data_IF_983732409376
#
_entry.id   IF_983732409376
#
_cell.length_a   1.000
_cell.length_b   1.000
_cell.length_c   1.000
_cell.angle_alpha   90.00
_cell.angle_beta   90.00
_cell.angle_gamma   90.00
#
_symmetry.space_group_name_H-M   'P 1'
#
loop_
_entity.id
_entity.type
_entity.pdbx_description
1 polymer ?
#
# COMPACT_ATOMS: atom_id res chain seq x y z
N UNK A 1 58.31 -27.56 66.74
CA UNK A 1 58.17 -27.70 65.04
C UNK A 1 57.08 -26.64 64.55
N UNK A 2 57.34 -25.40 64.51
CA UNK A 2 57.67 -24.76 62.87
C UNK A 2 56.95 -24.91 61.96
N UNK A 3 56.30 -23.77 60.87
CA UNK A 3 56.46 -22.20 60.90
C UNK A 3 55.08 -21.79 60.46
N UNK A 4 54.77 -20.73 60.71
CA UNK A 4 53.78 -19.22 59.99
C UNK A 4 55.17 -19.01 58.81
N UNK A 5 53.64 -19.24 58.06
CA UNK A 5 54.07 -18.09 57.04
C UNK A 5 52.48 -18.30 55.47
N UNK A 6 51.61 -17.30 55.57
CA UNK A 6 51.25 -16.10 55.25
C UNK A 6 51.38 -16.17 53.27
N UNK A 7 49.88 -15.44 53.28
CA UNK A 7 49.62 -14.47 51.77
C UNK A 7 49.77 -15.77 50.50
N UNK A 8 48.66 -15.65 50.11
CA UNK A 8 48.39 -14.87 48.83
C UNK A 8 47.33 -14.90 48.07
N UNK A 9 45.91 -14.53 48.11
CA UNK A 9 44.72 -14.52 47.94
C UNK A 9 44.73 -13.86 46.34
N UNK A 10 44.33 -14.65 45.42
CA UNK A 10 43.66 -14.09 44.41
C UNK A 10 42.37 -14.39 43.88
N UNK A 11 41.55 -13.60 43.74
CA UNK A 11 40.27 -13.77 43.49
C UNK A 11 40.27 -12.77 42.17
N UNK A 12 40.07 -14.58 41.39
CA UNK A 12 39.28 -14.24 40.36
C UNK A 12 37.82 -14.51 39.91
N UNK A 13 37.53 -12.82 39.85
CA UNK A 13 36.01 -12.67 39.31
C UNK A 13 35.53 -12.78 38.13
N UNK A 14 34.83 -14.10 38.08
CA UNK A 14 33.80 -14.38 36.35
C UNK A 14 33.41 -13.24 35.97
N UNK A 15 33.52 -12.76 35.19
CA UNK A 15 32.83 -12.14 34.18
C UNK A 15 31.28 -12.53 33.65
N UNK A 16 30.73 -11.97 33.67
CA UNK A 16 29.31 -12.92 32.56
C UNK A 16 29.51 -12.08 31.67
N UNK A 17 29.49 -13.25 30.73
CA UNK A 17 29.04 -13.34 29.37
C UNK A 17 28.31 -12.76 28.50
N UNK A 18 28.01 -11.27 27.96
CA UNK A 18 26.68 -10.75 27.66
C UNK A 18 26.52 -11.44 26.25
N UNK A 19 25.72 -11.96 25.82
CA UNK A 19 25.27 -12.71 24.49
C UNK A 19 24.96 -11.13 23.85
N UNK A 20 25.20 -11.66 22.66
CA UNK A 20 24.72 -10.23 21.43
C UNK A 20 23.46 -9.86 21.89
N UNK A 21 23.57 -8.43 22.09
CA UNK A 21 21.90 -8.30 22.47
C UNK A 21 21.31 -8.16 20.67
N UNK A 22 20.25 -8.92 20.34
CA UNK A 22 19.84 -8.83 18.91
C UNK A 22 19.20 -7.41 18.96
N UNK A 23 20.19 -6.40 17.90
CA UNK A 23 19.23 -5.17 17.61
C UNK A 23 18.13 -5.00 16.87
N UNK A 24 17.19 -5.35 17.53
CA UNK A 24 15.71 -4.83 16.79
C UNK A 24 15.99 -4.18 15.85
N UNK A 25 15.81 -4.24 14.24
CA UNK A 25 15.35 -2.93 13.66
C UNK A 25 14.23 -2.36 13.82
N UNK A 26 14.09 -0.99 14.25
CA UNK A 26 13.44 -0.35 14.68
C UNK A 26 12.52 0.14 13.13
N UNK A 27 12.12 -0.46 13.12
CA UNK A 27 10.39 0.46 11.81
C UNK A 27 10.39 1.58 12.05
N UNK A 28 10.70 2.61 11.74
CA UNK A 28 9.91 3.79 11.97
C UNK A 28 9.05 4.04 12.27
N UNK A 29 8.43 3.99 13.67
CA UNK A 29 6.93 4.34 13.73
C UNK A 29 6.05 5.53 12.78
N UNK A 30 4.96 5.12 11.88
CA UNK A 30 4.34 5.79 11.39
C UNK A 30 3.38 6.94 12.32
N UNK A 31 3.74 8.18 11.91
CA UNK A 31 2.87 9.30 12.59
C UNK A 31 1.45 8.55 12.79
N UNK A 32 1.45 9.08 14.41
CA UNK A 32 -0.02 9.55 14.74
C UNK A 32 -0.45 10.44 14.44
N UNK A 33 -1.66 10.99 13.62
CA UNK A 33 -1.77 12.02 12.70
C UNK A 33 -3.20 12.41 13.47
N UNK A 34 -3.33 13.72 14.22
CA UNK A 34 -5.24 13.77 14.25
C UNK A 34 -6.04 14.03 13.62
N UNK A 35 -7.13 14.28 13.35
CA UNK A 35 -8.15 13.90 12.63
C UNK A 35 -7.27 15.32 11.76
N UNK A 36 -7.51 16.98 12.33
CA UNK A 36 -7.00 17.68 11.66
C UNK A 36 -5.65 17.99 10.75
N UNK A 37 -4.67 17.33 11.52
CA UNK A 37 -3.72 16.78 10.93
C UNK A 37 -4.13 15.93 9.41
N UNK A 38 -4.82 15.05 9.67
CA UNK A 38 -4.92 13.98 8.56
C UNK A 38 -5.92 14.27 7.38
N UNK A 39 -6.82 15.81 7.44
CA UNK A 39 -7.73 16.62 6.59
C UNK A 39 -6.32 17.77 6.00
N UNK A 40 -5.71 18.06 7.03
CA UNK A 40 -4.67 19.12 5.96
C UNK A 40 -3.50 18.73 5.62
N UNK A 41 -2.91 17.28 5.69
CA UNK A 41 -2.06 16.40 5.06
C UNK A 41 -2.85 16.75 3.22
N UNK A 42 -4.11 16.07 2.78
CA UNK A 42 -4.76 16.08 1.96
C UNK A 42 -4.62 17.36 1.03
N UNK A 43 -5.37 18.73 2.11
CA UNK A 43 -5.22 19.51 1.36
C UNK A 43 -3.88 20.22 1.12
N UNK A 44 -3.13 20.17 1.93
CA UNK A 44 -1.68 21.02 1.45
C UNK A 44 -0.95 19.57 0.21
N UNK A 45 -1.82 18.56 0.02
CA UNK A 45 -1.14 17.91 -0.45
C UNK A 45 -2.04 17.96 -2.35
N UNK A 46 -2.80 18.91 -2.12
CA UNK A 46 -3.51 19.91 -3.17
C UNK A 46 -5.00 18.84 -3.85
N UNK A 47 -5.15 18.27 -2.72
CA UNK A 47 -7.19 17.80 -2.78
C UNK A 47 -7.93 18.71 -1.94
N UNK A 48 -9.08 18.42 -2.42
CA UNK A 48 -9.96 19.37 -1.35
C UNK A 48 -10.55 18.04 -1.03
N UNK A 49 -10.68 18.13 0.71
CA UNK A 49 -11.47 17.38 1.56
C UNK A 49 -12.97 17.47 1.45
N UNK A 50 -14.13 16.50 0.79
CA UNK A 50 -15.64 17.08 0.84
C UNK A 50 -16.22 16.03 1.46
N UNK A 51 -17.33 16.11 2.81
CA UNK A 51 -17.49 15.12 3.24
C UNK A 51 -16.85 13.73 3.33
N UNK A 52 -15.37 14.23 3.74
CA UNK A 52 -14.65 12.86 4.16
C UNK A 52 -14.05 12.07 2.53
N UNK A 53 -14.40 12.92 1.68
CA UNK A 53 -13.70 12.18 0.31
C UNK A 53 -12.58 13.31 0.12
N UNK A 54 -11.58 12.88 -0.37
CA UNK A 54 -10.71 13.48 -1.11
C UNK A 54 -11.20 13.91 -2.71
N UNK A 55 -11.19 14.97 -2.97
CA UNK A 55 -11.59 15.10 -4.83
C UNK A 55 -10.30 15.93 -5.12
N UNK A 56 -9.83 15.45 -6.18
CA UNK A 56 -8.69 15.85 -6.98
C UNK A 56 -9.17 17.35 -7.70
N UNK A 57 -7.65 17.99 -8.32
CA UNK A 57 -7.99 19.43 -8.86
C UNK A 57 -8.90 19.76 -9.88
N UNK A 58 -9.46 18.49 -10.43
CA UNK A 58 -10.15 18.64 -11.82
C UNK A 58 -11.35 18.12 -11.20
N UNK A 59 -11.49 18.19 -10.05
CA UNK A 59 -13.19 17.96 -9.28
C UNK A 59 -13.41 16.34 -9.11
N UNK A 60 -13.03 15.44 -10.16
CA UNK A 60 -13.32 14.10 -9.77
C UNK A 60 -12.74 13.33 -8.27
N UNK A 61 -13.53 12.21 -7.79
CA UNK A 61 -13.69 11.67 -6.22
C UNK A 61 -12.19 11.16 -6.78
N UNK A 62 -11.18 11.35 -5.72
CA UNK A 62 -10.19 10.75 -5.62
C UNK A 62 -9.89 9.50 -4.43
N UNK A 63 -8.94 8.83 -4.79
CA UNK A 63 -8.50 8.03 -3.66
C UNK A 63 -7.15 7.84 -3.47
N UNK A 64 -6.11 9.22 -2.81
CA UNK A 64 -5.12 9.22 -2.62
C UNK A 64 -4.21 8.60 -1.95
N UNK A 65 -3.19 8.02 -2.41
CA UNK A 65 -2.47 7.20 -1.27
C UNK A 65 -1.77 7.97 -0.62
N UNK A 66 -1.10 7.60 0.76
CA UNK A 66 -0.34 7.72 1.22
C UNK A 66 0.94 7.38 1.43
N UNK A 67 1.78 7.76 1.60
CA UNK A 67 3.23 6.90 2.60
C UNK A 67 3.74 7.30 3.44
N UNK A 68 4.51 7.14 4.26
CA UNK A 68 5.66 8.14 5.19
C UNK A 68 7.06 7.22 5.40
N UNK A 69 7.70 8.30 5.20
CA UNK A 69 8.61 7.89 5.28
C UNK A 69 10.58 8.72 6.00
N UNK A 70 11.08 8.52 6.31
CA UNK A 70 12.10 9.57 6.55
C UNK A 70 12.96 10.42 6.25
N UNK A 71 12.73 11.21 5.22
CA UNK A 71 13.41 11.98 3.84
C UNK A 71 14.52 12.25 4.64
N UNK A 72 14.62 12.94 5.46
CA UNK A 72 15.69 14.06 5.86
C UNK A 72 16.78 13.30 6.68
N UNK A 73 16.40 11.93 7.50
CA UNK A 73 16.97 11.37 8.41
C UNK A 73 17.14 12.12 10.35
N UNK A 74 15.73 12.70 10.19
CA UNK A 74 15.52 13.56 11.94
C UNK A 74 15.13 12.85 12.58
N UNK A 75 14.57 11.36 11.69
CA UNK A 75 13.25 10.73 13.30
C UNK A 75 11.93 10.99 13.15
N UNK A 76 11.88 11.87 11.92
CA UNK A 76 10.34 12.31 11.63
C UNK A 76 9.99 12.42 10.09
N UNK A 77 9.08 11.17 9.95
CA UNK A 77 8.71 11.15 8.69
C UNK A 77 7.67 12.14 7.79
N UNK A 78 8.38 12.22 6.42
CA UNK A 78 7.76 13.04 5.82
C UNK A 78 6.29 12.24 4.89
N UNK A 79 5.25 12.99 4.56
CA UNK A 79 4.42 12.21 3.96
C UNK A 79 4.81 12.39 2.26
N UNK A 80 4.63 10.98 1.78
CA UNK A 80 4.43 10.67 0.19
C UNK A 80 2.65 10.63 0.07
N UNK A 81 2.22 11.93 -1.06
CA UNK A 81 0.67 11.57 -1.19
C UNK A 81 0.78 11.21 -2.73
N UNK A 82 -0.10 10.20 -3.00
CA UNK A 82 -0.06 10.12 -4.66
C UNK A 82 -1.54 9.80 -5.18
N UNK A 83 -1.74 10.18 -6.20
CA UNK A 83 -3.23 9.73 -7.28
C UNK A 83 -2.62 9.44 -8.20
N UNK A 84 -3.91 8.11 -8.66
CA UNK A 84 -4.00 8.03 -10.03
C UNK A 84 -5.40 8.42 -11.42
N UNK A 85 -5.33 9.31 -11.72
CA UNK A 85 -6.44 9.56 -12.96
C UNK A 85 -5.97 10.25 -13.95
N UNK A 86 -5.82 9.37 -15.30
CA UNK A 86 -5.35 9.70 -16.61
C UNK A 86 -5.80 10.96 -16.84
N UNK A 87 -7.01 11.34 -16.85
CA UNK A 87 -8.01 12.40 -17.06
C UNK A 87 -7.81 13.25 -16.56
N UNK A 88 -7.07 13.46 -15.57
CA UNK A 88 -6.89 14.43 -14.68
C UNK A 88 -5.65 14.86 -14.33
N UNK A 89 -4.34 13.88 -14.70
CA UNK A 89 -3.34 14.37 -14.69
C UNK A 89 -2.21 14.27 -15.80
N UNK A 90 -1.06 14.92 -16.46
CA UNK A 90 -0.09 14.91 -17.11
C UNK A 90 0.50 13.63 -17.41
N UNK A 91 1.22 13.25 -18.14
CA UNK A 91 1.86 12.26 -18.19
C UNK A 91 2.67 11.53 -17.23
N UNK A 92 2.25 10.58 -16.21
CA UNK A 92 1.70 9.18 -17.31
C UNK A 92 -0.31 9.72 -16.90
N UNK A 93 -0.67 9.92 -16.68
CA UNK A 93 -1.65 10.00 -15.41
C UNK A 93 -1.99 9.68 -14.37
N UNK A 94 -0.59 10.18 -13.32
CA UNK A 94 -0.53 10.30 -11.87
C UNK A 94 -0.13 11.52 -11.28
N UNK A 95 -0.21 11.91 -10.53
CA UNK A 95 0.20 12.97 -9.41
C UNK A 95 0.87 12.45 -8.38
N UNK A 96 2.15 13.39 -7.59
CA UNK A 96 1.93 13.33 -5.90
C UNK A 96 2.37 14.76 -5.65
N UNK A 97 2.57 14.12 -4.57
CA UNK A 97 2.88 15.71 -3.97
C UNK A 97 4.01 14.76 -2.43
N UNK A 98 5.14 15.62 -1.83
CA UNK A 98 6.07 15.15 -0.96
C UNK A 98 5.78 16.10 0.47
N UNK A 99 5.69 16.33 1.53
CA UNK A 99 4.84 16.68 2.43
C UNK A 99 6.01 16.53 3.36
N UNK A 100 6.05 17.84 4.34
CA UNK A 100 6.87 17.57 5.95
C UNK A 100 5.85 18.09 6.89
N UNK A 101 5.90 17.45 7.65
CA UNK A 101 5.22 17.46 9.51
C UNK A 101 6.03 18.71 10.28
N UNK A 102 5.54 19.82 10.28
CA UNK A 102 6.20 20.72 11.33
C UNK A 102 5.75 20.16 12.57
N UNK A 103 7.14 20.85 13.22
CA UNK A 103 6.97 20.96 14.79
C UNK A 103 5.80 21.88 15.50
N UNK A 104 5.27 22.81 14.20
CA UNK A 104 3.29 23.67 15.07
C UNK A 104 2.45 22.38 14.88
N UNK A 105 2.73 21.05 13.98
CA UNK A 105 1.42 20.35 13.77
C UNK A 105 1.24 20.28 12.50
N UNK A 106 1.54 21.28 11.38
CA UNK A 106 0.94 21.46 10.16
C UNK A 106 2.08 20.73 9.46
N UNK A 107 1.43 20.40 8.04
CA UNK A 107 1.66 19.81 6.93
C UNK A 107 2.10 20.79 6.19
N UNK A 108 3.65 21.15 5.92
CA UNK A 108 3.80 22.10 4.18
C UNK A 108 4.04 21.39 3.37
N UNK A 109 3.76 21.63 2.08
CA UNK A 109 4.22 20.82 0.71
C UNK A 109 5.80 21.19 0.06
N UNK A 110 6.39 20.26 0.45
CA UNK A 110 8.24 20.35 -0.29
C UNK A 110 7.87 20.16 -2.01
N UNK A 111 6.40 19.45 -2.50
CA UNK A 111 6.11 19.80 -4.03
C UNK A 111 5.49 18.79 -4.26
N UNK A 112 4.77 19.03 -5.43
CA UNK A 112 3.66 18.36 -6.10
C UNK A 112 3.83 18.60 -7.42
N UNK A 113 3.71 17.14 -8.39
CA UNK A 113 3.43 17.64 -9.97
C UNK A 113 2.98 16.76 -10.65
N UNK A 114 3.02 16.42 -11.89
CA UNK A 114 2.38 15.57 -12.24
C UNK A 114 3.63 14.45 -12.96
N UNK A 115 3.38 13.12 -11.90
CA UNK A 115 4.49 12.06 -12.42
C UNK A 115 4.43 11.32 -11.51
N UNK A 116 5.01 10.13 -11.48
CA UNK A 116 5.85 9.12 -10.56
C UNK A 116 6.95 9.10 -10.07
N UNK A 117 7.04 9.44 -8.77
CA UNK A 117 8.53 10.44 -7.85
C UNK A 117 9.03 8.95 -7.65
N UNK A 118 9.92 8.88 -8.13
CA UNK A 118 11.22 7.94 -7.01
C UNK A 118 12.18 8.82 -5.69
N UNK A 119 12.41 7.74 -4.96
CA UNK A 119 13.70 8.55 -3.77
C UNK A 119 14.60 8.00 -4.06
N UNK A 120 15.62 8.92 -4.44
CA UNK A 120 17.26 8.65 -4.77
C UNK A 120 17.51 8.07 -3.37
N UNK A 121 19.02 7.32 -3.64
CA UNK A 121 19.86 6.96 -2.21
C UNK A 121 20.62 8.18 -2.57
N UNK A 122 21.16 9.01 -2.98
CA UNK A 122 21.56 10.54 -3.34
C UNK A 122 20.93 11.54 -2.37
N UNK A 123 21.71 12.55 -1.28
CA UNK A 123 20.87 13.80 -0.95
C UNK A 123 21.70 14.74 -1.27
N UNK A 124 20.65 15.43 -1.21
CA UNK A 124 21.08 17.27 -0.81
C UNK A 124 20.89 17.98 0.14
N UNK A 125 21.04 18.42 0.78
CA UNK A 125 21.40 19.52 2.12
C UNK A 125 20.74 18.27 3.41
N UNK A 126 20.87 17.04 2.79
CA UNK A 126 20.44 15.91 3.81
C UNK A 126 19.23 15.80 3.39
N UNK A 127 18.35 16.27 2.25
CA UNK A 127 17.33 15.58 1.98
C UNK A 127 17.31 14.48 0.88
N UNK A 128 16.97 13.26 0.47
CA UNK A 128 17.26 12.51 -0.41
C UNK A 128 16.72 13.13 -1.66
N UNK A 129 17.16 12.95 -2.74
CA UNK A 129 17.13 13.42 -3.70
C UNK A 129 15.75 12.93 -4.45
N UNK A 130 14.65 13.42 -5.20
CA UNK A 130 13.72 12.98 -5.94
C UNK A 130 14.10 12.97 -7.24
N UNK A 131 13.50 11.78 -8.24
CA UNK A 131 13.97 11.50 -9.50
C UNK A 131 12.29 10.72 -9.94
N UNK A 132 12.46 11.89 -11.07
CA UNK A 132 11.23 11.53 -12.24
C UNK A 132 11.87 10.95 -13.49
N UNK A 133 11.34 9.09 -13.81
CA UNK A 133 12.08 8.90 -14.94
C UNK A 133 11.40 9.76 -16.15
N UNK A 134 12.00 9.28 -17.34
CA UNK A 134 11.15 9.91 -18.62
C UNK A 134 9.93 9.25 -18.95
N UNK A 135 9.58 8.12 -18.43
CA UNK A 135 8.15 7.14 -18.51
C UNK A 135 7.56 7.65 -17.69
N UNK A 136 7.94 8.30 -16.59
CA UNK A 136 6.66 8.81 -15.63
C UNK A 136 6.65 10.38 -15.30
N UNK A 137 7.06 10.78 -16.39
CA UNK A 137 6.90 13.00 -16.01
C UNK A 137 7.12 13.41 -17.75
N UNK A 138 6.28 14.30 -17.83
CA UNK A 138 6.75 15.07 -18.45
C UNK A 138 8.07 16.13 -18.37
N UNK A 139 8.55 16.25 -17.17
CA UNK A 139 9.61 16.43 -17.43
C UNK A 139 10.68 15.65 -16.44
N UNK A 140 11.62 14.76 -17.13
CA UNK A 140 12.59 13.76 -16.47
C UNK A 140 13.25 14.79 -15.66
N UNK A 141 14.02 14.21 -14.58
CA UNK A 141 15.29 14.37 -13.51
C UNK A 141 15.33 14.24 -12.91
N UNK A 142 16.11 14.71 -12.03
CA UNK A 142 16.62 14.71 -10.42
C UNK A 142 15.93 16.24 -9.89
N UNK A 143 15.32 16.22 -8.92
CA UNK A 143 14.96 17.20 -7.96
C UNK A 143 15.44 17.18 -6.51
N UNK A 144 16.55 18.90 -6.94
CA UNK A 144 17.66 18.63 -5.19
C UNK A 144 16.19 19.36 -4.33
N UNK A 145 16.72 19.01 -3.11
CA UNK A 145 16.42 20.32 -1.92
C UNK A 145 17.15 21.58 -2.54
N UNK A 146 16.28 22.35 -1.76
CA UNK A 146 16.50 23.98 -1.68
C UNK A 146 16.16 25.12 -0.98
N UNK A 147 16.72 24.28 0.54
CA UNK A 147 16.40 25.08 1.31
C UNK A 147 15.00 25.03 2.34
N UNK A 148 13.88 24.41 1.65
CA UNK A 148 12.90 24.87 1.92
C UNK A 148 11.33 23.88 0.74
N UNK A 149 12.14 24.03 -0.08
CA UNK A 149 10.94 22.80 -1.27
C UNK A 149 12.28 21.88 -1.86
N UNK A 150 11.27 21.05 -3.15
CA UNK A 150 12.13 20.96 -3.87
C UNK A 150 12.31 21.48 -5.23
N UNK A 151 13.41 21.83 -5.96
CA UNK A 151 13.71 22.50 -7.45
C UNK A 151 13.48 22.08 -8.40
N UNK A 152 12.64 22.06 -9.34
CA UNK A 152 12.59 21.58 -10.50
C UNK A 152 13.74 21.62 -11.02
N UNK A 153 14.05 20.52 -12.24
CA UNK A 153 15.47 20.40 -13.58
C UNK A 153 15.14 21.23 -13.90
N UNK A 154 16.52 21.94 -14.30
CA UNK A 154 16.93 23.14 -14.86
C UNK A 154 16.55 23.41 -16.61
N UNK A 155 16.30 22.26 -16.76
CA UNK A 155 15.04 22.32 -18.28
C UNK A 155 14.48 21.32 -18.12
N UNK A 156 12.69 21.20 -18.53
CA UNK A 156 11.57 21.12 -18.94
C UNK A 156 11.78 20.58 -20.13
N UNK A 157 12.40 20.01 -20.99
CA UNK A 157 12.48 19.60 -22.41
C UNK A 157 11.18 19.57 -22.90
N UNK A 158 9.91 20.04 -23.50
CA UNK A 158 9.03 20.39 -24.51
C UNK A 158 9.58 19.82 -25.34
N UNK A 159 9.52 18.17 -25.75
CA UNK A 159 9.62 17.28 -27.01
C UNK A 159 10.08 15.99 -26.50
N UNK A 160 9.29 15.12 -26.63
CA UNK A 160 9.53 13.13 -26.49
C UNK A 160 8.42 12.70 -26.17
N UNK A 161 8.16 12.31 -27.69
CA UNK A 161 7.49 10.99 -28.28
C UNK A 161 8.82 10.14 -28.16
N UNK A 162 8.76 8.83 -27.73
CA UNK A 162 9.75 7.98 -27.65
C UNK A 162 8.99 6.84 -28.59
N UNK A 163 9.73 6.16 -29.49
CA UNK A 163 9.81 5.19 -29.93
C UNK A 163 9.53 3.76 -29.09
N UNK A 164 8.18 3.03 -29.41
CA UNK A 164 8.41 1.36 -29.02
C UNK A 164 9.90 0.35 -29.41
N UNK A 165 10.20 -0.21 -29.04
CA UNK A 165 11.42 -1.22 -29.45
C UNK A 165 10.07 -3.04 -29.50
N UNK A 166 10.17 -3.63 -30.03
CA UNK A 166 9.84 -4.92 -29.97
C UNK A 166 10.01 -5.69 -29.20
N UNK A 167 9.24 -6.74 -28.88
CA UNK A 167 9.97 -8.12 -27.72
C UNK A 167 10.21 -9.49 -28.86
N UNK A 168 10.82 -10.26 -28.33
CA UNK A 168 10.98 -11.38 -28.63
C UNK A 168 10.64 -12.80 -27.84
N UNK A 169 10.07 -13.54 -28.36
CA UNK A 169 9.07 -14.64 -27.31
C UNK A 169 10.03 -15.49 -26.92
N UNK A 170 9.65 -16.57 -25.85
CA UNK A 170 10.80 -17.24 -24.87
C UNK A 170 9.42 -18.89 -25.12
N UNK A 171 10.66 -19.75 -24.63
CA UNK A 171 10.32 -20.86 -25.07
C UNK A 171 9.68 -21.87 -23.71
N UNK A 172 8.74 -23.04 -23.55
CA UNK A 172 7.94 -23.50 -22.37
C UNK A 172 8.55 -24.12 -21.48
N UNK A 173 8.82 -24.07 -20.40
CA UNK A 173 8.77 -24.61 -18.86
C UNK A 173 7.74 -25.19 -17.87
N UNK A 174 7.69 -26.27 -17.13
CA UNK A 174 6.96 -26.83 -16.19
C UNK A 174 7.72 -26.47 -14.99
N UNK A 175 6.65 -26.08 -14.27
CA UNK A 175 6.98 -25.08 -12.72
C UNK A 175 5.70 -24.39 -12.45
N UNK A 176 5.35 -24.23 -11.03
CA UNK A 176 4.11 -23.52 -10.93
C UNK A 176 4.70 -21.67 -11.50
N UNK A 177 3.81 -21.27 -11.81
CA UNK A 177 3.23 -19.93 -13.23
C UNK A 177 4.58 -19.11 -12.57
N UNK A 178 5.72 -17.85 -12.76
CA UNK A 178 5.93 -17.39 -12.34
C UNK A 178 5.03 -16.36 -12.35
N UNK A 179 4.31 -15.18 -10.96
CA UNK A 179 3.67 -14.24 -10.31
C UNK A 179 3.19 -13.39 -12.03
N UNK A 180 1.96 -13.19 -12.00
CA UNK A 180 1.72 -12.56 -13.48
C UNK A 180 1.75 -10.79 -12.85
N UNK A 181 2.06 -9.95 -13.83
CA UNK A 181 1.82 -8.66 -13.40
C UNK A 181 0.82 -7.80 -14.16
N UNK A 182 0.31 -9.07 -14.70
CA UNK A 182 -1.68 -8.49 -15.34
C UNK A 182 -2.51 -8.66 -14.39
N UNK A 183 -3.83 -8.23 -14.19
CA UNK A 183 -4.67 -8.13 -13.48
C UNK A 183 -5.68 -9.10 -13.89
N UNK A 184 -6.54 -9.59 -13.37
CA UNK A 184 -8.01 -10.42 -13.58
C UNK A 184 -8.86 -9.20 -13.29
N UNK A 185 -8.58 -8.54 -12.56
CA UNK A 185 -9.31 -7.85 -11.26
C UNK A 185 -8.82 -6.87 -10.69
N UNK A 186 -8.76 -5.64 -11.09
CA UNK A 186 -7.49 -4.46 -10.48
C UNK A 186 -8.56 -3.35 -9.93
N UNK A 187 -8.38 -3.41 -8.45
CA UNK A 187 -9.70 -2.86 -7.97
C UNK A 187 -9.44 -1.21 -7.88
N UNK A 188 -10.22 -0.50 -8.65
CA UNK A 188 -10.20 1.24 -8.80
C UNK A 188 -11.45 1.90 -7.73
N UNK A 189 -11.70 1.54 -6.69
CA UNK A 189 -12.36 1.78 -5.90
C UNK A 189 -14.16 1.61 -6.02
N UNK A 190 -14.55 1.01 -7.27
CA UNK A 190 -15.72 0.49 -7.84
C UNK A 190 -16.42 -0.74 -7.71
N UNK A 191 -17.90 -0.78 -7.77
CA UNK A 191 -18.23 -1.93 -8.02
C UNK A 191 -17.89 -2.40 -9.77
N UNK A 192 -17.93 -3.81 -9.89
CA UNK A 192 -17.95 -4.64 -10.86
C UNK A 192 -19.11 -4.60 -11.28
N UNK A 193 -20.51 -4.22 -12.76
CA UNK A 193 -21.50 -4.78 -13.09
C UNK A 193 -22.43 -6.08 -12.22
N UNK A 194 -21.21 -6.83 -11.96
CA UNK A 194 -21.94 -8.07 -11.49
C UNK A 194 -22.48 -7.74 -9.94
N UNK A 195 -21.13 -7.39 -9.43
CA UNK A 195 -21.42 -7.09 -7.75
C UNK A 195 -22.52 -6.00 -7.45
N UNK A 196 -23.17 -5.10 -8.40
CA UNK A 196 -24.11 -4.05 -8.31
C UNK A 196 -25.17 -4.74 -8.87
N UNK A 197 -25.64 -5.51 -9.39
CA UNK A 197 -26.38 -6.55 -9.77
C UNK A 197 -27.06 -7.76 -8.90
N UNK A 198 -25.95 -7.85 -8.23
CA UNK A 198 -25.86 -8.66 -6.70
C UNK A 198 -27.45 -8.56 -6.08
N UNK A 199 -28.12 -9.79 -6.10
CA UNK A 199 -29.31 -9.92 -5.09
C UNK A 199 -28.98 -9.27 -3.78
N UNK A 200 -29.67 -8.79 -3.09
CA UNK A 200 -30.15 -8.29 -1.76
C UNK A 200 -29.42 -9.75 -0.47
N UNK A 201 -30.31 -10.72 -0.79
CA UNK A 201 -29.98 -12.10 -0.42
C UNK A 201 -28.49 -12.39 -0.24
N UNK A 202 -28.33 -12.68 -1.47
CA UNK A 202 -26.73 -12.91 -1.85
C UNK A 202 -26.03 -12.16 -1.16
N UNK A 203 -25.92 -10.94 -1.26
CA UNK A 203 -24.79 -9.52 -0.44
C UNK A 203 -24.79 -9.97 1.38
N UNK A 204 -26.36 -10.63 1.64
CA UNK A 204 -26.51 -10.67 3.12
C UNK A 204 -25.63 -11.99 3.61
N UNK A 205 -25.64 -12.77 2.91
CA UNK A 205 -25.44 -14.03 2.61
C UNK A 205 -23.59 -13.95 2.75
N UNK A 206 -22.95 -12.97 1.46
CA UNK A 206 -21.43 -12.12 1.96
C UNK A 206 -21.43 -12.23 3.38
N UNK A 207 -21.80 -10.96 3.85
CA UNK A 207 -22.16 -9.74 4.90
C UNK A 207 -22.23 -10.63 5.80
N UNK A 208 -22.94 -11.83 5.94
CA UNK A 208 -22.72 -12.86 7.58
C UNK A 208 -21.57 -13.42 7.20
N UNK A 209 -20.85 -14.10 6.19
CA UNK A 209 -20.19 -14.73 6.38
C UNK A 209 -18.66 -13.70 6.47
N UNK A 210 -18.34 -12.60 6.15
CA UNK A 210 -17.56 -12.05 6.27
C UNK A 210 -17.17 -11.35 7.59
N UNK A 211 -18.17 -11.41 8.25
CA UNK A 211 -18.73 -11.17 9.83
C UNK A 211 -18.69 -9.75 9.91
N UNK A 212 -19.47 -9.01 8.51
CA UNK A 212 -20.02 -7.80 8.26
C UNK A 212 -21.60 -7.42 8.64
N UNK A 213 -21.33 -6.41 9.99
CA UNK A 213 -22.85 -6.16 10.65
C UNK A 213 -23.36 -4.90 10.46
N UNK A 214 -25.03 -4.79 10.09
CA UNK A 214 -25.84 -3.53 10.25
C UNK A 214 -25.44 -2.35 11.43
N UNK A 215 -24.81 -1.53 10.89
CA UNK A 215 -25.02 -0.23 11.61
C UNK A 215 -25.94 0.59 11.44
N UNK A 216 -26.29 1.69 12.40
CA UNK A 216 -26.64 2.98 12.13
C UNK A 216 -27.17 3.25 10.91
N UNK A 217 -28.48 3.81 10.14
CA UNK A 217 -28.51 4.35 9.01
C UNK A 217 -28.32 3.41 7.47
N UNK A 218 -28.65 2.04 7.87
CA UNK A 218 -28.77 1.27 6.55
C UNK A 218 -27.53 0.70 6.28
N UNK A 219 -26.17 0.91 6.87
CA UNK A 219 -24.66 0.89 6.40
C UNK A 219 -24.26 -0.63 7.58
N UNK A 220 -23.34 -0.88 6.73
CA UNK A 220 -22.76 -2.43 6.86
C UNK A 220 -21.27 -2.05 6.64
N UNK A 221 -21.00 -2.49 8.22
CA UNK A 221 -19.32 -2.39 8.05
C UNK A 221 -19.39 -3.72 9.00
N UNK A 222 -17.84 -4.31 9.09
CA UNK A 222 -16.82 -4.86 10.05
C UNK A 222 -16.53 -3.96 11.13
N UNK A 223 -16.01 -3.08 10.88
CA UNK A 223 -15.70 -1.87 11.71
C UNK A 223 -16.87 -1.56 12.90
N UNK A 224 -17.34 -2.33 13.55
CA UNK A 224 -18.67 -1.68 14.32
C UNK A 224 -18.32 -0.42 15.22
N UNK A 225 -16.78 -0.69 15.94
CA UNK A 225 -16.41 0.66 16.99
C UNK A 225 -16.30 2.06 16.28
N UNK A 226 -16.40 2.29 14.68
CA UNK A 226 -16.88 3.52 14.47
C UNK A 226 -17.74 4.45 14.45
N UNK A 227 -17.81 5.01 15.38
CA UNK A 227 -19.22 5.75 15.43
C UNK A 227 -19.25 7.29 14.57
N UNK A 228 -17.73 7.19 13.67
CA UNK A 228 -17.54 8.43 12.67
C UNK A 228 -18.47 8.45 12.05
N UNK A 229 -19.23 7.13 11.19
CA UNK A 229 -19.88 6.90 10.14
C UNK A 229 -19.40 6.68 8.98
N UNK A 230 -17.99 6.62 9.02
CA UNK A 230 -17.13 6.90 7.88
C UNK A 230 -16.45 5.45 7.56
N UNK A 231 -17.09 4.31 8.25
CA UNK A 231 -16.57 2.81 7.56
C UNK A 231 -17.79 2.17 7.57
N UNK A 232 -17.65 1.75 6.02
CA UNK A 232 -18.88 1.17 5.19
C UNK A 232 -18.43 -0.02 4.13
N UNK A 233 -18.69 -1.32 3.96
CA UNK A 233 -18.83 -2.38 3.74
C UNK A 233 -19.18 -2.32 2.14
N UNK A 234 -18.80 -2.55 1.35
CA UNK A 234 -19.50 -2.95 -0.09
C UNK A 234 -18.83 -3.61 -0.90
N UNK A 235 -19.65 -4.76 -1.99
CA UNK A 235 -19.09 -5.97 -2.28
C UNK A 235 -18.89 -5.13 -4.06
N UNK A 236 -17.11 -5.24 -4.12
CA UNK A 236 -16.76 -4.80 -5.10
C UNK A 236 -16.79 -5.70 -6.24
N UNK A 237 -16.49 -6.98 -6.36
CA UNK A 237 -16.23 -8.10 -7.20
C UNK A 237 -17.21 -9.16 -6.97
N UNK A 238 -17.73 -9.83 -8.17
CA UNK A 238 -18.28 -11.18 -8.41
C UNK A 238 -18.04 -11.91 -9.14
N UNK A 239 -17.24 -12.82 -9.08
CA UNK A 239 -16.88 -13.63 -10.96
C UNK A 239 -16.83 -15.18 -10.46
N UNK A 240 -16.52 -16.10 -11.43
CA UNK A 240 -15.88 -16.96 -11.12
C UNK A 240 -14.49 -17.09 -11.33
N UNK A 241 -13.65 -17.02 -10.74
CA UNK A 241 -12.14 -16.89 -11.07
C UNK A 241 -11.00 -17.89 -11.17
N UNK A 242 -11.69 -18.73 -10.23
CA UNK A 242 -10.96 -20.47 -10.27
C UNK A 242 -11.64 -21.68 -11.55
N UNK A 243 -12.79 -21.09 -12.33
CA UNK A 243 -13.05 -21.70 -13.51
C UNK A 243 -13.90 -23.37 -12.62
N UNK A 244 -14.33 -22.83 -11.56
CA UNK A 244 -15.32 -24.49 -10.81
C UNK A 244 -16.58 -24.24 -10.76
N UNK A 245 -16.94 -22.89 -11.89
CA UNK A 245 -18.60 -22.85 -12.08
C UNK A 245 -19.17 -22.44 -10.57
N UNK A 246 -18.44 -21.66 -9.51
CA UNK A 246 -18.79 -21.20 -8.34
C UNK A 246 -18.11 -19.87 -8.83
N UNK A 247 -18.97 -18.43 -7.86
CA UNK A 247 -17.98 -17.51 -7.93
C UNK A 247 -17.36 -16.97 -6.87
N UNK A 248 -16.39 -16.45 -6.95
CA UNK A 248 -15.72 -15.08 -5.80
C UNK A 248 -16.16 -14.24 -5.67
N UNK A 249 -15.87 -13.51 -4.87
CA UNK A 249 -16.26 -12.26 -4.44
C UNK A 249 -15.23 -10.90 -3.45
N UNK A 250 -15.04 -10.41 -3.48
CA UNK A 250 -13.96 -9.33 -2.68
C UNK A 250 -14.99 -8.20 -2.09
N UNK A 251 -15.00 -7.93 -1.13
CA UNK A 251 -15.41 -6.88 -0.28
C UNK A 251 -14.67 -6.33 0.19
N UNK A 252 -14.48 -5.00 0.29
CA UNK A 252 -13.83 -3.57 0.85
C UNK A 252 -14.85 -3.22 1.63
N UNK A 253 -14.16 -2.90 3.05
CA UNK A 253 -14.64 -1.96 3.92
C UNK A 253 -13.70 -0.65 4.33
N UNK A 254 -14.37 0.24 3.67
CA UNK A 254 -13.63 1.91 4.10
C UNK A 254 -13.42 2.11 5.63
N UNK A 255 -12.63 3.16 5.48
CA UNK A 255 -12.64 3.93 7.00
C UNK A 255 -11.27 3.98 7.41
N UNK A 256 -11.00 5.21 7.79
CA UNK A 256 -9.24 5.16 8.70
C UNK A 256 -9.47 4.62 10.27
N UNK A 257 -10.72 4.42 10.87
CA UNK A 257 -10.34 4.08 12.15
C UNK A 257 -9.77 2.42 12.69
N UNK A 258 -10.31 1.46 11.56
CA UNK A 258 -9.67 0.23 11.60
C UNK A 258 -8.88 0.26 10.78
N UNK A 259 -8.76 0.33 10.07
CA UNK A 259 -7.76 0.30 8.48
C UNK A 259 -6.36 1.56 8.44
N UNK A 260 -6.63 2.03 9.53
CA UNK A 260 -5.10 3.13 9.77
C UNK A 260 -5.22 3.64 8.46
N UNK A 261 -3.77 3.91 7.76
CA UNK A 261 -3.26 4.71 6.57
C UNK A 261 -3.86 3.73 5.35
N UNK A 262 -3.89 2.77 5.23
CA UNK A 262 -4.89 1.96 4.45
C UNK A 262 -5.72 2.65 3.77
N UNK A 263 -6.67 3.13 4.92
CA UNK A 263 -8.24 3.68 4.43
C UNK A 263 -8.80 2.73 4.27
N UNK A 264 -8.68 0.98 3.88
CA UNK A 264 -9.43 0.27 3.45
C UNK A 264 -9.11 -1.29 4.00
N UNK A 265 -9.93 -2.20 4.03
CA UNK A 265 -9.34 -3.51 4.26
C UNK A 265 -10.20 -4.46 3.12
N UNK A 266 -9.84 -5.28 2.81
CA UNK A 266 -10.31 -6.50 2.02
C UNK A 266 -10.40 -7.56 2.22
N UNK A 267 -12.00 -8.23 2.25
CA UNK A 267 -12.20 -9.45 2.63
C UNK A 267 -12.27 -10.16 1.00
N UNK A 268 -11.31 -11.32 0.96
CA UNK A 268 -11.99 -11.86 0.01
C UNK A 268 -12.22 -13.81 -0.03
N UNK A 269 -13.90 -14.09 -0.47
CA UNK A 269 -14.18 -15.04 -0.37
C UNK A 269 -14.93 -16.16 -1.19
N UNK A 270 -15.13 -17.30 -1.48
CA UNK A 270 -15.09 -17.91 -2.59
C UNK A 270 -16.83 -19.03 -2.31
N UNK A 271 -17.22 -19.24 -2.96
CA UNK A 271 -18.38 -19.64 -2.70
C UNK A 271 -18.18 -21.47 -2.88
N UNK A 272 -18.92 -22.05 -1.73
CA UNK A 272 -18.63 -23.37 -1.64
C UNK A 272 -19.55 -24.53 -2.99
N UNK A 273 -19.59 -25.69 -2.70
CA UNK A 273 -20.61 -26.75 -3.22
C UNK A 273 -21.55 -26.71 -2.11
N UNK A 274 -21.47 -26.63 -1.14
CA UNK A 274 -22.87 -26.55 -0.43
C UNK A 274 -23.32 -24.94 -0.25
N UNK A 275 -22.81 -24.04 -1.28
CA UNK A 275 -23.66 -22.95 -1.31
C UNK A 275 -23.55 -21.49 -0.35
N UNK A 276 -22.96 -21.78 0.70
CA UNK A 276 -22.63 -21.23 1.63
C UNK A 276 -20.84 -20.56 0.94
N UNK A 277 -20.91 -19.64 1.50
CA UNK A 277 -19.54 -18.51 1.67
C UNK A 277 -18.48 -18.67 2.81
N UNK A 278 -17.14 -19.00 2.10
CA UNK A 278 -15.92 -19.10 2.42
C UNK A 278 -15.47 -18.09 2.89
N UNK A 279 -14.69 -17.28 3.68
CA UNK A 279 -13.74 -16.76 3.96
C UNK A 279 -12.02 -16.93 3.34
N UNK A 280 -11.87 -16.80 2.42
CA UNK A 280 -9.84 -17.30 2.46
C UNK A 280 -9.09 -16.29 2.07
N UNK A 281 -9.39 -14.77 2.41
CA UNK A 281 -8.57 -13.86 2.64
C UNK A 281 -9.07 -12.42 3.27
N UNK A 282 -8.81 -12.40 4.43
CA UNK A 282 -9.20 -10.88 5.19
C UNK A 282 -7.02 -10.18 5.12
N UNK A 283 -7.43 -8.71 4.86
CA UNK A 283 -6.54 -8.34 4.70
C UNK A 283 -6.58 -6.49 4.52
N UNK A 284 -5.63 -5.85 5.38
CA UNK A 284 -5.45 -4.17 5.12
C UNK A 284 -5.15 -4.17 3.84
N UNK A 285 -5.24 -2.87 3.45
CA UNK A 285 -5.39 -2.70 1.85
C UNK A 285 -6.00 -3.32 1.11
N UNK A 286 -6.32 -2.88 0.02
CA UNK A 286 -7.01 -3.76 -1.46
C UNK A 286 -6.57 -4.83 -1.51
N UNK A 287 -7.52 -5.31 -2.38
CA UNK A 287 -7.19 -6.83 -3.21
C UNK A 287 -7.05 -6.92 -4.74
N UNK A 288 -6.33 -6.71 -5.35
CA UNK A 288 -6.26 -7.27 -6.97
C UNK A 288 -5.62 -8.45 -7.58
N UNK A 289 -6.74 -9.53 -8.40
CA UNK A 289 -6.66 -10.58 -8.81
C UNK A 289 -5.64 -10.96 -9.71
N UNK A 290 -4.62 -11.26 -9.78
CA UNK A 290 -3.57 -11.33 -10.78
C UNK A 290 -4.12 -12.80 -11.95
N UNK A 291 -3.70 -12.71 -13.03
CA UNK A 291 -4.01 -13.68 -13.97
C UNK A 291 -3.11 -15.01 -13.81
N UNK A 292 -2.29 -14.95 -13.11
CA UNK A 292 -1.12 -16.27 -12.17
C UNK A 292 -2.10 -16.84 -11.40
N UNK A 293 -1.85 -18.09 -11.41
CA UNK A 293 -2.79 -18.63 -10.56
C UNK A 293 -1.78 -19.73 -9.51
N UNK A 294 -2.60 -20.26 -8.35
CA UNK A 294 -2.15 -20.98 -7.13
C UNK A 294 -2.88 -22.36 -7.62
N UNK A 295 -2.89 -23.21 -6.29
CA UNK A 295 -3.79 -24.46 -6.53
C UNK A 295 -5.11 -24.20 -6.43
N UNK A 296 -5.44 -25.44 -7.34
CA UNK A 296 -6.84 -24.95 -7.29
C UNK A 296 -7.57 -23.76 -8.14
N UNK A 297 -6.47 -23.80 -9.15
CA UNK A 297 -6.70 -22.62 -9.97
C UNK A 297 -7.32 -21.24 -9.36
N UNK A 298 -6.89 -20.61 -8.33
CA UNK A 298 -7.66 -19.39 -7.63
C UNK A 298 -6.32 -18.52 -7.67
N UNK A 299 -6.92 -17.73 -8.02
CA UNK A 299 -5.41 -16.53 -8.81
C UNK A 299 -5.14 -16.04 -7.51
N UNK A 300 -3.75 -15.54 -7.89
CA UNK A 300 -3.09 -14.86 -6.96
C UNK A 300 -3.17 -13.31 -6.59
N UNK A 301 -3.42 -13.00 -5.64
CA UNK A 301 -3.63 -11.74 -4.96
C UNK A 301 -2.35 -10.74 -5.09
N UNK A 302 -2.82 -9.49 -5.51
CA UNK A 302 -1.61 -8.39 -5.13
C UNK A 302 -2.84 -7.73 -3.88
N UNK A 303 -1.80 -7.47 -2.76
CA UNK A 303 -2.31 -7.15 -1.51
C UNK A 303 -1.56 -5.19 -1.69
N UNK A 304 -2.28 -4.55 -1.20
CA UNK A 304 -1.60 -2.97 -1.58
C UNK A 304 -1.74 -2.32 -0.04
N UNK A 305 -1.06 -2.09 0.89
CA UNK A 305 -0.89 -1.74 2.11
C UNK A 305 -0.08 0.02 1.66
N UNK A 306 -0.03 0.60 2.71
CA UNK A 306 0.82 1.91 2.41
C UNK A 306 2.05 1.21 2.75
N UNK A 307 3.35 1.20 1.45
CA UNK A 307 4.44 1.41 0.93
C UNK A 307 4.84 1.26 -0.71
N UNK A 308 5.57 0.84 -1.18
CA UNK A 308 6.77 0.49 -1.98
C UNK A 308 7.03 -0.80 -2.64
N UNK A 309 6.50 -2.05 -1.99
CA UNK A 309 6.81 -2.86 -2.19
C UNK A 309 5.17 -3.87 -1.28
N UNK A 310 5.03 -4.39 -2.62
CA UNK A 310 3.55 -4.87 -1.91
C UNK A 310 3.64 -6.49 -1.97
N UNK A 311 3.27 -7.19 -0.66
CA UNK A 311 2.59 -8.57 -1.04
C UNK A 311 2.07 -9.14 -2.10
N UNK A 312 2.68 -10.23 -2.66
CA UNK A 312 2.09 -10.87 -3.68
C UNK A 312 1.62 -12.57 -3.08
N UNK A 313 0.50 -13.11 -2.87
CA UNK A 313 0.08 -13.86 -2.10
C UNK A 313 -0.29 -14.90 -3.22
N UNK A 314 -0.30 -16.55 -2.81
CA UNK A 314 -0.56 -17.74 -3.44
C UNK A 314 -1.39 -18.43 -3.09
N UNK A 315 -2.56 -18.97 -3.71
CA UNK A 315 -2.97 -19.78 -2.78
C UNK A 315 -2.33 -21.40 -2.82
N UNK A 316 -1.94 -22.10 -1.64
CA UNK A 316 -1.76 -23.01 -1.48
C UNK A 316 -2.16 -24.67 -0.99
N UNK A 317 -3.31 -24.29 -1.50
CA UNK A 317 -4.46 -25.73 -1.29
C UNK A 317 -5.53 -25.42 -0.64
N UNK A 318 -4.99 -24.66 1.09
CA UNK A 318 -5.23 -24.20 2.29
C UNK A 318 -5.64 -23.02 2.71
N UNK A 319 -4.61 -21.88 2.39
CA UNK A 319 -4.59 -20.47 2.34
C UNK A 319 -3.54 -19.77 1.57
N UNK A 320 -3.92 -18.31 1.63
CA UNK A 320 -3.36 -17.09 0.74
C UNK A 320 -2.00 -17.25 1.78
N UNK A 321 -0.66 -17.61 1.13
CA UNK A 321 0.62 -17.01 1.86
C UNK A 321 1.33 -16.43 1.03
N UNK A 322 2.45 -16.05 1.22
CA UNK A 322 3.27 -14.90 0.40
C UNK A 322 4.35 -15.57 -0.34
N UNK A 323 3.71 -15.26 -1.82
CA UNK A 323 4.72 -15.97 -2.75
C UNK A 323 5.90 -14.73 -2.98
N UNK A 324 5.54 -13.71 -3.31
CA UNK A 324 6.58 -12.33 -3.68
C UNK A 324 6.49 -11.28 -2.90
N UNK A 325 7.48 -10.34 -3.29
CA UNK A 325 6.73 -8.90 -2.55
C UNK A 325 7.27 -8.14 -4.25
N UNK A 326 6.86 -7.22 -4.69
CA UNK A 326 7.12 -6.39 -5.76
C UNK A 326 6.58 -4.97 -5.51
N UNK A 327 8.03 -4.21 -5.77
CA UNK A 327 7.89 -2.77 -6.19
C UNK A 327 6.90 -2.57 -7.25
N UNK A 328 6.51 -1.20 -7.01
CA UNK A 328 5.68 -0.80 -8.07
C UNK A 328 6.14 -1.00 -9.63
N UNK A 329 7.58 -1.06 -9.72
CA UNK A 329 8.17 -1.54 -11.01
C UNK A 329 8.04 -3.12 -11.80
N UNK A 330 7.64 -3.87 -10.40
CA UNK A 330 7.76 -5.20 -10.98
C UNK A 330 8.75 -6.39 -10.17
N UNK A 331 9.83 -5.42 -9.58
CA UNK A 331 11.21 -5.51 -8.85
C UNK A 331 11.16 -6.49 -8.10
N UNK A 332 11.75 -7.35 -7.59
CA UNK A 332 11.67 -8.17 -6.26
C UNK A 332 12.24 -7.37 -5.21
N UNK A 333 11.41 -7.03 -4.06
CA UNK A 333 12.18 -6.08 -3.47
C UNK A 333 12.96 -6.72 -2.54
N UNK A 334 14.37 -6.24 -2.33
CA UNK A 334 15.24 -6.42 -1.86
C UNK A 334 15.16 -7.35 -0.55
N UNK A 335 15.74 -8.11 -0.26
CA UNK A 335 15.32 -9.37 1.13
C UNK A 335 15.48 -8.38 2.40
N UNK A 336 14.50 -8.80 3.17
CA UNK A 336 14.30 -9.67 4.76
C UNK A 336 15.77 -8.73 5.54
#
# INVERSE_FOLDING_TARGET
MADIRMLLGLSLAALPLAGPAQSAAQGTAQPSLTREQSIQLFEAAGFRVENGRAINRCGGASNPRVAFADLNGDGRAEAHVADVDPKCYGKPGAYFAVLTLGTDGRWRRLIAEDGIVGFAKTRTGGWRDLTLEARYSACPGTRHFAGGSYGAPTACSQDGKAAAAPASAAPPRSGPMPISRDYLFDWGGSQTPEAKALPATERLALFRAAEIKPVKGGRWTACTDDDSGHSEAQVDFIGDVNGDGRPEAMIHDNGIFCNGSAGVNSIVLTKTPAGSWKVMLTTQGFANFLKSHGVDNYPDIQVGLPGFCFPYLRWNGREYDLAARFDDNGKPCKPF
#
